data_IF_148653861795
#
_entry.id   IF_148653861795
#
_cell.length_a   1.000
_cell.length_b   1.000
_cell.length_c   1.000
_cell.angle_alpha   90.00
_cell.angle_beta   90.00
_cell.angle_gamma   90.00
#
_symmetry.space_group_name_H-M   'P 1'
#
loop_
_entity.id
_entity.type
_entity.pdbx_description
1 polymer ?
#
# COMPACT_ATOMS: atom_id res chain seq x y z
N UNK A 1 6.40 -8.55 -3.12
CA UNK A 1 6.39 -7.60 -2.51
C UNK A 1 6.87 -6.37 -3.61
N UNK A 2 7.05 -5.21 -2.76
CA UNK A 2 7.33 -4.21 -3.26
C UNK A 2 9.10 -3.59 -4.40
N UNK A 3 9.93 -5.21 -3.48
CA UNK A 3 11.24 -4.94 -4.63
C UNK A 3 11.08 -4.86 -5.80
N UNK A 4 10.11 -5.29 -6.37
CA UNK A 4 9.48 -4.89 -7.83
C UNK A 4 9.83 -3.54 -8.40
N UNK A 5 9.15 -2.58 -7.42
CA UNK A 5 9.49 -1.59 -7.70
C UNK A 5 10.77 -0.78 -7.73
N UNK A 6 11.75 -1.90 -8.08
CA UNK A 6 13.08 -1.60 -8.21
C UNK A 6 13.89 -2.54 -9.32
N UNK A 7 12.95 -3.34 -9.73
CA UNK A 7 13.29 -3.38 -11.34
C UNK A 7 13.39 -3.00 -12.27
N UNK A 8 14.85 -3.37 -13.13
CA UNK A 8 15.37 -2.44 -13.99
C UNK A 8 14.57 -2.54 -15.47
N UNK A 9 13.44 -3.84 -15.73
CA UNK A 9 12.92 -4.32 -16.39
C UNK A 9 11.46 -5.00 -16.08
N UNK A 10 10.51 -3.82 -15.83
CA UNK A 10 8.91 -4.38 -14.84
C UNK A 10 8.61 -4.90 -15.69
N UNK A 11 8.44 -5.32 -17.03
CA UNK A 11 7.65 -6.58 -18.23
C UNK A 11 8.12 -7.40 -18.07
N UNK A 12 9.29 -7.83 -18.14
CA UNK A 12 10.36 -9.11 -17.68
C UNK A 12 9.75 -9.26 -16.80
N UNK A 13 10.58 -9.00 -15.79
CA UNK A 13 9.95 -9.41 -14.32
C UNK A 13 8.75 -9.66 -13.58
N UNK A 14 7.50 -9.35 -14.46
CA UNK A 14 6.29 -9.46 -14.19
C UNK A 14 6.08 -10.96 -14.81
N UNK A 15 6.56 -11.58 -15.96
CA UNK A 15 6.31 -12.34 -16.34
C UNK A 15 7.11 -13.71 -15.66
N UNK A 16 8.86 -13.13 -15.35
CA UNK A 16 9.28 -14.43 -14.22
C UNK A 16 8.71 -14.05 -12.70
N UNK A 17 7.80 -13.80 -12.36
CA UNK A 17 7.34 -13.80 -11.59
C UNK A 17 6.31 -14.57 -11.31
N UNK A 18 5.28 -14.48 -12.82
CA UNK A 18 4.08 -15.46 -12.72
C UNK A 18 4.08 -16.42 -13.14
N UNK A 19 5.58 -17.14 -13.97
CA UNK A 19 6.65 -18.18 -14.48
C UNK A 19 6.51 -18.83 -12.55
N UNK A 20 7.44 -17.98 -11.68
CA UNK A 20 7.57 -19.00 -10.60
C UNK A 20 6.33 -19.13 -10.29
N UNK A 21 5.54 -18.76 -10.62
CA UNK A 21 3.79 -19.38 -9.34
C UNK A 21 3.28 -18.25 -8.24
N UNK A 22 3.43 -17.00 -8.23
CA UNK A 22 3.26 -16.42 -7.28
C UNK A 22 2.35 -15.77 -7.35
N UNK A 23 1.16 -15.98 -6.44
CA UNK A 23 -0.49 -15.95 -6.76
C UNK A 23 -0.28 -14.22 -6.38
N UNK A 24 0.15 -13.25 -6.12
CA UNK A 24 0.02 -11.96 -5.91
C UNK A 24 1.21 -10.98 -5.90
N UNK A 25 1.25 -9.65 -6.54
CA UNK A 25 2.71 -8.75 -6.77
C UNK A 25 1.93 -7.40 -5.65
N UNK A 26 2.75 -7.38 -4.94
CA UNK A 26 2.00 -5.82 -4.28
C UNK A 26 3.64 -5.02 -5.22
N UNK A 27 2.87 -4.13 -5.57
CA UNK A 27 4.18 -3.01 -6.33
C UNK A 27 3.30 -1.06 -6.25
N UNK A 28 3.87 -0.73 -6.25
CA UNK A 28 3.65 1.27 -6.10
C UNK A 28 3.85 2.09 -7.11
N UNK A 29 3.60 0.85 -8.71
CA UNK A 29 3.92 1.34 -10.14
C UNK A 29 5.16 1.70 -10.63
N UNK A 30 6.39 1.46 -9.57
CA UNK A 30 7.64 1.74 -9.70
C UNK A 30 7.58 3.63 -9.53
N UNK A 31 6.80 3.84 -8.74
CA UNK A 31 6.57 5.27 -8.19
C UNK A 31 6.67 5.19 -6.28
N UNK A 32 7.18 6.31 -5.45
CA UNK A 32 7.15 6.70 -4.38
C UNK A 32 5.76 5.89 -4.03
N UNK A 33 4.40 6.44 -4.55
CA UNK A 33 3.11 5.81 -3.86
C UNK A 33 2.78 5.54 -5.37
N UNK A 34 1.34 4.67 -4.93
CA UNK A 34 0.61 4.40 -6.11
C UNK A 34 0.23 4.94 -7.02
N UNK A 35 -0.28 6.11 -6.22
CA UNK A 35 -1.52 6.92 -6.67
C UNK A 35 -0.61 7.77 -8.24
N UNK A 36 1.09 8.24 -7.69
CA UNK A 36 1.56 8.23 -8.19
C UNK A 36 2.23 7.59 -9.78
N UNK A 37 2.08 6.57 -9.64
CA UNK A 37 2.27 5.08 -10.43
C UNK A 37 1.24 4.77 -11.08
N UNK A 38 0.15 5.34 -11.02
CA UNK A 38 -1.10 4.87 -11.29
C UNK A 38 -1.28 4.22 -13.05
N UNK A 39 -0.79 4.72 -14.17
CA UNK A 39 -0.73 4.73 -15.42
C UNK A 39 0.16 3.07 -15.74
N UNK A 40 1.23 2.97 -14.31
CA UNK A 40 2.08 1.64 -14.89
C UNK A 40 1.28 0.77 -14.17
N UNK A 41 0.54 0.57 -12.72
CA UNK A 41 -0.14 -0.20 -12.62
C UNK A 41 -1.36 -0.61 -13.27
N UNK A 42 -2.25 0.32 -13.91
CA UNK A 42 -3.05 -0.26 -15.16
C UNK A 42 -2.61 -0.56 -16.49
N UNK A 43 -1.24 -0.33 -16.54
CA UNK A 43 -0.73 -1.47 -17.46
C UNK A 43 -0.29 -2.69 -16.94
N UNK A 44 0.17 -2.58 -15.34
CA UNK A 44 0.36 -3.91 -15.58
C UNK A 44 -0.84 -5.11 -14.98
N UNK A 45 -1.89 -4.18 -14.25
CA UNK A 45 -3.06 -5.12 -14.38
C UNK A 45 -3.61 -5.85 -15.75
N UNK A 46 -3.80 -4.85 -16.81
CA UNK A 46 -3.82 -4.97 -18.04
C UNK A 46 -2.62 -6.65 -18.87
N UNK A 47 -1.61 -6.44 -18.34
CA UNK A 47 -0.25 -7.20 -18.84
C UNK A 47 -0.83 -8.45 -18.15
N UNK A 48 -0.76 -8.85 -16.97
CA UNK A 48 -1.27 -9.55 -16.15
C UNK A 48 -2.22 -10.37 -16.29
N UNK A 49 -3.53 -9.76 -16.60
CA UNK A 49 -4.79 -10.47 -17.32
C UNK A 49 -5.09 -11.19 -15.46
N UNK A 50 -5.66 -12.17 -15.77
CA UNK A 50 -5.76 -13.09 -14.98
C UNK A 50 -5.51 -14.24 -14.32
N UNK A 51 -3.54 -14.18 -14.67
CA UNK A 51 -2.24 -14.99 -14.40
C UNK A 51 -1.74 -14.64 -13.29
N UNK A 52 -2.09 -13.69 -12.20
CA UNK A 52 -1.30 -13.07 -11.02
C UNK A 52 -2.57 -11.50 -11.33
N UNK A 53 -2.72 -11.84 -9.68
CA UNK A 53 -3.16 -10.49 -9.04
C UNK A 53 -2.18 -9.29 -9.19
N UNK A 54 -2.35 -8.26 -9.53
CA UNK A 54 -1.78 -6.96 -9.36
C UNK A 54 -2.32 -6.60 -7.91
N UNK A 55 -1.37 -6.09 -7.16
CA UNK A 55 -2.15 -5.12 -5.39
C UNK A 55 -1.52 -4.02 -5.33
N UNK A 56 -2.29 -3.11 -6.01
CA UNK A 56 -1.15 -1.21 -5.78
C UNK A 56 -0.98 -1.43 -4.13
N UNK A 57 -0.23 -0.78 -4.05
CA UNK A 57 0.38 -0.36 -2.37
C UNK A 57 1.42 1.02 -2.41
N UNK A 58 1.24 1.13 -1.38
CA UNK A 58 2.30 2.46 -0.84
C UNK A 58 1.76 3.20 -1.17
N UNK A 59 1.24 4.72 0.60
CA UNK A 59 0.36 5.20 0.27
C UNK A 59 -1.22 5.48 0.06
N UNK A 60 -1.62 4.28 -0.14
CA UNK A 60 -3.13 4.16 -0.21
C UNK A 60 -4.13 4.48 0.98
N UNK A 61 -4.87 5.63 0.85
CA UNK A 61 -5.56 6.26 2.01
C UNK A 61 -6.99 6.65 1.32
N UNK A 62 -7.82 6.58 2.06
CA UNK A 62 -9.35 6.88 1.52
C UNK A 62 -9.64 7.99 1.00
N UNK A 63 -8.79 8.49 0.87
CA UNK A 63 -8.97 9.99 -0.15
C UNK A 63 -8.54 9.75 -1.67
N UNK A 64 -7.89 8.30 -1.67
CA UNK A 64 -7.41 8.20 -3.44
C UNK A 64 -8.01 7.12 -3.54
N UNK A 65 -8.00 6.19 -2.88
CA UNK A 65 -8.58 4.50 -3.09
C UNK A 65 -9.68 4.64 -4.05
N UNK A 66 -10.64 5.40 -3.90
CA UNK A 66 -11.39 5.20 -5.73
C UNK A 66 -10.83 5.78 -7.07
N UNK A 67 -10.21 6.54 -6.90
CA UNK A 67 -9.32 6.88 -8.13
C UNK A 67 -8.34 5.92 -8.33
N UNK A 68 -7.78 5.39 -7.81
CA UNK A 68 -6.67 3.99 -8.31
C UNK A 68 -7.57 2.87 -8.31
N UNK A 69 -8.88 2.90 -7.86
CA UNK A 69 -9.95 1.44 -8.67
C UNK A 69 -10.18 2.05 -9.95
N UNK A 70 -10.59 2.75 -9.83
CA UNK A 70 -11.26 3.45 -11.50
C UNK A 70 -10.22 3.05 -12.62
N UNK A 71 -9.03 3.71 -12.19
CA UNK A 71 -7.78 3.85 -13.13
C UNK A 71 -6.96 2.87 -13.11
N UNK A 72 -6.78 1.88 -12.20
CA UNK A 72 -6.03 1.01 -12.69
C UNK A 72 -6.94 -1.07 -12.85
N UNK A 73 -8.16 -0.75 -12.21
CA UNK A 73 -9.79 -1.74 -12.69
C UNK A 73 -8.42 -3.13 -11.53
N UNK A 74 -7.70 -2.76 -10.51
CA UNK A 74 -6.70 -4.14 -9.71
C UNK A 74 -8.19 -4.36 -9.01
N UNK A 75 -8.23 -5.67 -8.22
CA UNK A 75 -9.32 -5.59 -7.34
C UNK A 75 -8.59 -6.51 -6.04
N UNK A 76 -7.20 -6.45 -5.56
CA UNK A 76 -6.87 -5.92 -4.08
C UNK A 76 -5.94 -5.21 -3.80
N UNK A 77 -5.73 -4.84 -2.73
CA UNK A 77 -4.92 -3.18 -2.07
C UNK A 77 -4.61 -3.23 -1.08
N UNK A 78 -3.30 -2.76 -0.90
CA UNK A 78 -2.24 -3.30 0.26
C UNK A 78 -2.26 -1.67 1.02
N UNK A 79 -2.84 -1.74 2.61
CA UNK A 79 -3.01 -0.15 2.93
C UNK A 79 -2.64 -1.14 4.47
N UNK A 80 -2.06 0.74 4.69
CA UNK A 80 -1.55 0.15 6.58
C UNK A 80 -2.29 0.44 7.54
N UNK A 81 -2.89 1.95 6.48
CA UNK A 81 -3.43 2.94 7.98
C UNK A 81 -2.92 3.31 9.02
N UNK A 82 -1.67 3.23 9.67
CA UNK A 82 -0.97 3.58 11.01
C UNK A 82 -1.12 4.88 11.57
N UNK A 83 -1.84 5.01 13.02
CA UNK A 83 -0.91 6.03 13.65
C UNK A 83 -0.02 6.32 14.77
N UNK A 84 0.56 7.19 15.09
CA UNK A 84 1.24 7.15 16.08
C UNK A 84 0.71 7.51 17.34
N UNK A 85 0.88 6.56 18.20
CA UNK A 85 0.42 7.06 19.82
C UNK A 85 0.92 6.98 20.67
N UNK A 86 1.41 7.73 21.61
CA UNK A 86 1.60 8.06 23.04
C UNK A 86 1.90 7.07 23.79
N UNK A 87 3.09 6.62 24.44
CA UNK A 87 2.79 5.55 24.96
C UNK A 87 2.77 5.61 26.92
N UNK A 88 1.79 5.17 27.65
CA UNK A 88 1.24 5.15 28.84
C UNK A 88 2.31 5.28 29.96
N UNK A 89 3.53 5.12 29.32
CA UNK A 89 4.57 5.29 30.72
C UNK A 89 4.65 6.89 31.12
N UNK A 90 4.29 7.15 32.55
CA UNK A 90 4.04 7.99 33.14
C UNK A 90 5.58 8.88 33.72
N UNK A 91 6.84 8.20 33.94
CA UNK A 91 7.99 8.57 34.06
C UNK A 91 8.91 8.47 32.25
N UNK A 92 9.96 9.37 31.56
CA UNK A 92 9.97 9.27 30.55
C UNK A 92 11.69 10.01 30.95
N UNK A 93 12.74 9.37 30.71
CA UNK A 93 14.34 9.65 30.64
C UNK A 93 14.35 10.55 28.97
N UNK A 94 14.41 11.83 29.10
CA UNK A 94 14.70 12.26 27.82
C UNK A 94 16.40 12.05 27.36
N UNK A 95 16.65 12.59 26.33
CA UNK A 95 18.21 12.64 25.88
C UNK A 95 18.75 10.95 25.65
N UNK A 96 18.01 9.82 26.17
CA UNK A 96 18.51 8.54 25.45
C UNK A 96 18.05 7.93 24.25
N UNK A 97 18.86 7.46 23.95
CA UNK A 97 17.92 7.15 22.31
C UNK A 97 18.63 6.02 22.02
N UNK A 98 17.42 4.58 22.34
CA UNK A 98 17.64 2.85 21.93
C UNK A 98 18.37 3.04 20.39
N UNK A 99 17.18 3.40 19.41
CA UNK A 99 17.43 3.59 17.84
C UNK A 99 18.54 4.62 17.40
N UNK A 100 20.05 4.76 18.51
CA UNK A 100 20.94 5.63 17.85
C UNK A 100 20.67 6.60 17.24
N UNK A 101 19.47 7.09 17.38
CA UNK A 101 19.13 8.55 16.36
C UNK A 101 17.91 9.33 17.44
N UNK A 102 18.51 10.62 17.63
CA UNK A 102 17.08 11.60 18.28
C UNK A 102 15.45 11.54 17.53
N UNK A 103 15.91 11.40 16.12
CA UNK A 103 14.31 11.44 15.38
C UNK A 103 13.35 10.33 15.59
N UNK A 104 13.87 9.35 15.99
CA UNK A 104 13.26 8.06 16.38
C UNK A 104 12.79 8.15 17.74
N UNK A 105 11.40 8.12 18.20
CA UNK A 105 10.41 8.04 19.45
C UNK A 105 10.82 6.93 19.77
N UNK A 106 11.27 6.86 21.31
CA UNK A 106 11.61 6.13 22.56
C UNK A 106 9.76 5.87 22.73
N UNK A 107 8.78 7.16 23.06
CA UNK A 107 7.52 6.79 23.68
C UNK A 107 6.40 6.79 22.87
N UNK A 108 6.40 6.69 21.59
CA UNK A 108 5.61 6.26 20.82
C UNK A 108 5.78 5.11 19.89
N UNK A 109 4.02 4.32 19.43
CA UNK A 109 4.06 3.14 19.10
C UNK A 109 3.00 3.09 17.84
N UNK A 110 3.73 2.92 16.67
CA UNK A 110 2.45 3.19 15.61
C UNK A 110 1.48 1.95 15.47
N UNK A 111 0.38 1.89 15.52
CA UNK A 111 -0.42 1.33 15.81
C UNK A 111 -1.56 1.09 14.12
N UNK A 112 -2.29 0.15 14.13
CA UNK A 112 -3.22 0.10 12.95
C UNK A 112 -4.44 0.83 13.99
N UNK A 113 -4.88 2.31 12.87
CA UNK A 113 -6.33 2.38 12.95
C UNK A 113 -7.57 1.89 12.29
N UNK A 114 -8.20 1.57 13.31
CA UNK A 114 -9.25 0.60 12.85
C UNK A 114 -10.67 1.25 12.18
N UNK A 115 -10.65 2.83 12.66
CA UNK A 115 -11.32 3.67 12.14
C UNK A 115 -10.81 4.06 10.43
N UNK A 116 -10.00 4.41 11.02
CA UNK A 116 -9.05 4.76 9.07
C UNK A 116 -9.62 3.45 8.09
N UNK A 117 -9.12 2.51 8.36
CA UNK A 117 -10.08 0.94 7.65
C UNK A 117 -10.88 0.74 6.93
N UNK A 118 -12.22 1.42 8.43
CA UNK A 118 -13.61 0.92 7.99
C UNK A 118 -13.94 2.53 6.99
N UNK A 119 -13.58 3.20 6.94
CA UNK A 119 -13.70 4.49 6.18
C UNK A 119 -13.18 4.25 4.59
N UNK A 120 -11.97 3.33 4.58
CA UNK A 120 -11.96 2.91 3.48
C UNK A 120 -12.81 1.84 3.05
N UNK A 121 -13.00 0.78 3.35
CA UNK A 121 -13.98 -0.20 2.87
C UNK A 121 -15.26 0.67 2.93
N UNK A 122 -15.96 1.29 3.97
CA UNK A 122 -17.53 2.12 3.14
C UNK A 122 -17.41 3.14 2.52
N UNK A 123 -16.25 3.42 2.06
CA UNK A 123 -15.91 4.21 0.33
C UNK A 123 -16.30 3.77 -0.78
N UNK A 124 -15.36 2.28 -0.75
CA UNK A 124 -15.64 0.76 -1.51
C UNK A 124 -16.89 0.65 -2.04
N UNK A 125 -17.67 0.01 -0.69
CA UNK A 125 -18.54 -0.50 -0.75
C UNK A 125 -19.91 0.57 -1.34
N UNK A 126 -19.89 1.69 -0.88
CA UNK A 126 -20.88 2.87 -1.12
C UNK A 126 -20.74 3.34 -2.68
N UNK A 127 -19.50 3.08 -3.26
CA UNK A 127 -19.00 3.13 -4.63
C UNK A 127 -19.79 1.59 -5.66
N UNK A 128 -19.68 0.50 -5.07
CA UNK A 128 -20.08 -0.94 -5.60
C UNK A 128 -22.04 -0.05 -5.74
N UNK A 129 -22.31 0.23 -4.93
CA UNK A 129 -24.27 0.17 -4.92
C UNK A 129 -24.47 1.53 -5.55
N UNK A 130 -23.43 2.40 -6.37
CA UNK A 130 -24.09 3.07 -7.32
C UNK A 130 -23.67 3.09 -8.42
N UNK A 131 -22.90 1.62 -9.06
CA UNK A 131 -22.21 1.52 -9.95
C UNK A 131 -23.07 0.48 -10.86
N UNK A 132 -23.91 -0.17 -9.73
CA UNK A 132 -25.61 -0.96 -10.37
C UNK A 132 -26.48 -0.40 -10.75
#
# INVERSE_FOLDING_TARGET
HRAFDMCKDPERALEEIIEAGADRLLTSGIKNKAIDGIDNLASLVKMAGDRIIIMPGSGIRAGNILEIIEKTGAKEYHVSERISVDSPMQFRRENIFMGGLPQIPEYEKRVIDASRIREIITRIDRNTDNAD
#
